data_IF_428813807810
#
_entry.id   IF_428813807810
#
_cell.length_a   1.000
_cell.length_b   1.000
_cell.length_c   1.000
_cell.angle_alpha   90.00
_cell.angle_beta   90.00
_cell.angle_gamma   90.00
#
_symmetry.space_group_name_H-M   'P 1'
#
loop_
_entity.id
_entity.type
_entity.pdbx_description
1 polymer ?
#
# COMPACT_ATOMS: atom_id res chain seq x y z
N UNK A 1 4.15 -4.60 -2.93
CA UNK A 1 3.62 -3.96 -4.40
C UNK A 1 4.18 -2.97 -4.30
N UNK A 2 3.70 -2.04 -4.72
CA UNK A 2 4.57 -0.43 -5.30
C UNK A 2 3.11 0.50 -4.79
N UNK A 3 3.39 1.35 -3.90
CA UNK A 3 2.35 2.41 -3.53
C UNK A 3 3.19 3.96 -4.26
N UNK A 4 2.08 4.45 -4.60
CA UNK A 4 2.39 5.91 -5.82
C UNK A 4 1.44 7.01 -5.26
N UNK A 5 2.07 8.35 -4.25
CA UNK A 5 0.78 9.32 -4.42
C UNK A 5 0.76 10.15 -5.56
N UNK A 6 -0.38 9.79 -5.60
CA UNK A 6 -1.20 10.49 -6.80
C UNK A 6 -0.56 10.09 -8.13
N UNK A 7 0.37 9.27 -8.00
CA UNK A 7 1.63 8.95 -9.53
C UNK A 7 1.04 7.27 -9.34
N UNK A 8 1.21 6.73 -10.96
CA UNK A 8 0.95 5.91 -11.24
C UNK A 8 2.56 4.90 -11.33
N UNK A 9 2.94 3.97 -10.21
CA UNK A 9 4.27 3.77 -9.93
C UNK A 9 4.82 2.89 -10.69
N UNK A 10 4.32 2.50 -12.11
CA UNK A 10 4.75 2.11 -13.09
C UNK A 10 5.61 2.81 -14.06
N UNK A 11 5.06 4.29 -14.32
CA UNK A 11 5.31 5.40 -14.37
C UNK A 11 7.38 5.78 -14.17
N UNK A 12 7.27 5.51 -12.83
CA UNK A 12 8.53 5.46 -12.57
C UNK A 12 9.70 4.54 -12.81
N UNK A 13 9.51 3.18 -13.32
CA UNK A 13 10.41 2.21 -13.91
C UNK A 13 11.37 2.05 -15.11
N UNK A 14 11.95 1.86 -15.25
CA UNK A 14 12.89 1.29 -16.34
C UNK A 14 11.81 0.35 -16.52
N UNK A 15 12.04 -0.83 -17.70
CA UNK A 15 11.75 -1.56 -18.87
C UNK A 15 12.29 -3.00 -17.66
N UNK A 16 13.68 -2.68 -17.09
CA UNK A 16 14.46 -3.91 -16.19
C UNK A 16 13.58 -4.03 -14.81
N UNK A 17 13.55 -2.79 -14.79
CA UNK A 17 13.22 -2.93 -13.18
C UNK A 17 11.73 -3.43 -12.93
N UNK A 18 10.41 -3.18 -14.11
CA UNK A 18 9.44 -3.29 -14.31
C UNK A 18 9.52 -4.74 -14.56
N UNK A 19 10.17 -5.50 -15.08
CA UNK A 19 10.37 -7.01 -15.51
C UNK A 19 10.51 -7.44 -13.94
N UNK A 20 11.17 -7.02 -13.36
CA UNK A 20 11.81 -7.72 -11.98
C UNK A 20 10.68 -7.62 -11.16
N UNK A 21 10.22 -6.43 -11.07
CA UNK A 21 8.78 -6.57 -9.96
C UNK A 21 7.52 -6.93 -10.67
N UNK A 22 7.35 -7.36 -11.68
CA UNK A 22 6.31 -8.13 -12.30
C UNK A 22 6.95 -9.81 -11.87
N UNK A 23 7.80 -10.11 -12.41
CA UNK A 23 8.46 -11.35 -11.54
C UNK A 23 8.29 -11.78 -9.86
N UNK A 24 8.51 -10.50 -9.28
CA UNK A 24 8.03 -10.68 -8.04
C UNK A 24 6.11 -10.78 -7.89
N UNK A 25 5.49 -10.89 -8.80
CA UNK A 25 4.27 -10.52 -8.47
C UNK A 25 3.72 -9.35 -7.91
N UNK A 26 4.26 -8.53 -8.44
CA UNK A 26 4.33 -7.08 -7.46
C UNK A 26 3.00 -6.49 -8.04
N UNK A 27 2.19 -6.05 -7.30
CA UNK A 27 0.79 -4.81 -7.54
C UNK A 27 1.38 -3.20 -7.91
N UNK A 28 0.80 -2.87 -8.41
CA UNK A 28 1.24 -1.04 -8.82
C UNK A 28 -0.39 -0.59 -8.85
N UNK A 29 0.13 0.30 -7.25
CA UNK A 29 -1.57 1.18 -7.45
C UNK A 29 -1.16 2.47 -6.76
N UNK A 30 -1.68 2.95 -7.55
CA UNK A 30 -1.85 4.67 -7.05
C UNK A 30 -3.20 5.27 -6.04
N UNK A 31 -2.09 5.85 -4.75
CA UNK A 31 -2.90 6.29 -3.73
C UNK A 31 -3.55 7.48 -4.55
N UNK A 32 -4.88 7.61 -4.26
CA UNK A 32 -6.02 9.43 -4.27
C UNK A 32 -6.03 9.94 -3.24
N UNK A 33 -6.30 10.96 -3.02
CA UNK A 33 -6.43 12.08 -1.94
C UNK A 33 -8.41 11.76 -2.19
N UNK A 34 -8.86 11.84 -1.03
CA UNK A 34 -10.22 12.01 -0.80
C UNK A 34 -10.82 12.81 -2.14
N UNK A 35 -11.83 12.48 -2.97
CA UNK A 35 -12.56 13.72 -3.81
C UNK A 35 -11.81 13.63 -5.21
N UNK A 36 -10.54 13.23 -5.43
CA UNK A 36 -9.81 12.68 -6.27
C UNK A 36 -9.99 12.05 -7.70
N UNK A 37 -11.12 11.16 -7.32
CA UNK A 37 -11.67 10.09 -8.14
C UNK A 37 -10.94 8.49 -8.32
N UNK A 38 -11.46 7.78 -8.30
CA UNK A 38 -10.36 6.30 -8.64
C UNK A 38 -9.96 6.86 -10.68
N UNK A 39 -8.84 6.72 -10.88
CA UNK A 39 -8.09 6.90 -12.55
C UNK A 39 -8.00 5.15 -13.05
N UNK A 40 -8.22 4.76 -12.15
CA UNK A 40 -7.94 3.07 -12.97
C UNK A 40 -8.41 2.02 -11.59
N UNK A 41 -9.15 1.32 -12.16
CA UNK A 41 -9.32 0.09 -11.15
C UNK A 41 -8.89 -0.46 -10.28
N UNK A 42 -7.27 -0.37 -10.28
CA UNK A 42 -6.01 -0.74 -8.83
C UNK A 42 -6.22 0.41 -8.00
N UNK A 43 -6.48 1.98 -8.64
CA UNK A 43 -6.40 2.99 -7.50
C UNK A 43 -6.83 2.78 -5.82
N UNK A 44 -6.12 3.33 -4.44
CA UNK A 44 -7.04 2.91 -3.85
C UNK A 44 -7.07 4.67 -3.08
N UNK A 45 -8.08 4.74 -2.79
CA UNK A 45 -8.79 6.06 -2.12
C UNK A 45 -7.99 6.12 -0.72
N UNK A 46 -6.74 7.02 -0.21
CA UNK A 46 -6.27 7.31 1.08
C UNK A 46 -7.28 8.25 2.14
N UNK A 47 -8.19 7.17 2.67
CA UNK A 47 -9.02 8.01 3.29
C UNK A 47 -9.06 9.19 4.25
N UNK A 48 -7.87 8.73 4.80
CA UNK A 48 -7.83 9.71 6.13
C UNK A 48 -6.12 10.50 5.44
N UNK A 49 -5.95 10.62 4.45
CA UNK A 49 -4.78 11.56 3.73
C UNK A 49 -3.19 11.14 3.93
N UNK A 50 -3.37 10.24 5.16
CA UNK A 50 -2.35 9.98 6.29
C UNK A 50 -1.00 9.29 5.44
N UNK A 51 -1.20 8.69 4.36
CA UNK A 51 -0.18 7.83 3.88
C UNK A 51 0.22 9.03 2.55
N UNK A 52 -0.54 9.83 1.61
CA UNK A 52 -0.06 10.85 0.96
C UNK A 52 1.07 11.74 1.69
N UNK A 53 0.21 12.06 2.97
CA UNK A 53 1.11 13.09 3.43
C UNK A 53 2.49 13.10 4.06
N UNK A 54 2.30 11.28 4.04
CA UNK A 54 3.76 10.60 5.00
C UNK A 54 5.01 10.55 3.42
N UNK A 55 4.01 10.37 2.63
CA UNK A 55 5.29 10.28 1.04
C UNK A 55 5.70 11.22 1.47
N UNK A 56 5.18 12.53 1.21
CA UNK A 56 5.42 13.87 1.03
C UNK A 56 6.01 14.43 2.09
N UNK A 57 6.13 13.93 3.10
CA UNK A 57 6.96 14.76 4.17
C UNK A 57 8.34 13.92 4.13
N UNK A 58 8.38 12.42 3.50
CA UNK A 58 9.75 12.06 3.36
C UNK A 58 10.64 12.06 1.96
N UNK A 59 10.07 12.92 1.07
CA UNK A 59 10.27 13.49 -0.02
C UNK A 59 10.06 12.28 -1.23
N UNK A 60 9.46 11.68 -0.48
CA UNK A 60 9.50 9.89 -1.77
C UNK A 60 7.90 10.53 -2.61
N UNK A 61 7.90 9.66 -3.71
CA UNK A 61 6.42 9.71 -4.86
C UNK A 61 5.74 8.21 -4.57
N UNK A 62 7.17 7.35 -4.58
CA UNK A 62 6.52 5.84 -4.59
C UNK A 62 7.26 4.95 -3.16
N UNK A 63 6.20 4.40 -2.66
CA UNK A 63 7.10 3.25 -1.56
C UNK A 63 6.73 1.67 -2.12
N UNK A 64 7.69 0.66 -1.75
CA UNK A 64 7.35 -0.41 -1.64
C UNK A 64 6.97 -1.15 -0.56
N UNK A 65 5.94 -1.60 -0.42
CA UNK A 65 5.19 -2.59 0.90
C UNK A 65 5.40 -4.20 0.63
N UNK A 66 5.63 -5.00 1.43
CA UNK A 66 5.89 -6.16 1.36
C UNK A 66 5.17 -6.62 2.31
N UNK A 67 3.97 -7.21 2.31
CA UNK A 67 2.84 -8.15 2.64
C UNK A 67 3.34 -9.50 3.49
N UNK A 68 4.39 -9.70 3.53
CA UNK A 68 5.34 -10.90 3.92
C UNK A 68 6.35 -10.23 5.02
N UNK A 69 6.42 -8.80 5.25
CA UNK A 69 6.54 -8.69 6.95
C UNK A 69 5.63 -7.74 7.32
N UNK A 70 4.18 -8.31 8.54
CA UNK A 70 3.42 -7.74 8.73
C UNK A 70 3.89 -6.29 9.34
N UNK A 71 3.14 -5.53 8.43
CA UNK A 71 3.60 -3.98 9.15
C UNK A 71 2.62 -3.55 9.92
N UNK A 72 2.37 -3.67 11.43
CA UNK A 72 1.51 -3.49 11.95
C UNK A 72 1.75 -1.86 12.79
N UNK A 73 0.68 -0.72 12.85
CA UNK A 73 0.71 0.28 13.33
C UNK A 73 -0.49 0.53 14.07
N UNK A 74 -0.56 1.17 15.31
CA UNK A 74 -1.57 1.09 15.98
C UNK A 74 -1.56 2.33 16.90
N UNK A 75 -2.26 3.66 16.83
CA UNK A 75 -2.20 5.06 18.17
C UNK A 75 -2.64 4.35 19.21
N UNK A 76 -2.96 3.27 19.56
CA UNK A 76 -4.01 2.59 20.45
C UNK A 76 -3.28 0.68 20.66
N UNK A 77 -3.91 0.16 21.21
CA UNK A 77 -4.04 -1.11 21.38
C UNK A 77 -3.95 -2.39 20.04
N UNK A 78 -3.36 -3.05 19.89
CA UNK A 78 -2.66 -3.94 19.02
C UNK A 78 -2.95 -5.49 19.25
N UNK A 79 -4.35 -5.64 20.52
CA UNK A 79 -4.23 -6.87 21.05
C UNK A 79 -4.74 -7.81 19.80
N UNK A 80 -4.15 -9.06 19.48
CA UNK A 80 -4.55 -10.11 18.77
C UNK A 80 -5.93 -10.77 19.66
N UNK A 81 -6.82 -10.85 18.21
CA UNK A 81 -8.37 -11.48 18.37
C UNK A 81 -7.81 -12.74 18.82
N UNK A 82 -8.24 -13.12 20.42
CA UNK A 82 -8.32 -14.26 20.88
C UNK A 82 -8.76 -15.29 20.22
N UNK A 83 -8.21 -16.37 19.20
CA UNK A 83 -9.14 -17.70 18.91
C UNK A 83 -9.85 -18.36 19.95
N UNK A 84 -11.41 -18.30 19.43
CA UNK A 84 -12.16 -18.98 20.47
C UNK A 84 -11.81 -20.47 19.84
N UNK A 85 -11.38 -20.80 21.14
CA UNK A 85 -10.92 -22.04 21.09
C UNK A 85 -12.97 -23.11 20.82
N UNK A 86 -12.90 -23.68 19.58
CA UNK A 86 -14.06 -24.24 19.42
C UNK A 86 -13.98 -26.02 20.73
N UNK A 87 -15.00 -25.94 21.36
CA UNK A 87 -15.13 -27.19 22.26
C UNK A 87 -14.84 -27.99 21.61
N UNK A 88 -14.06 -28.68 21.62
CA UNK A 88 -13.47 -30.29 21.45
C UNK A 88 -15.27 -30.88 21.79
N UNK A 89 -15.64 -32.06 21.14
CA UNK A 89 -17.03 -32.86 21.42
C UNK A 89 -16.24 -33.68 23.09
#
# INVERSE_FOLDING_TARGET
MLLGAEVDPARRLNPEQMAAWKRLGARFVALRAVGQHARSDSDLIDIDGKMIAWLERNGVDVVAVRPDKIVMAASGNLSVPALASGVAP
#
